data_IF_554696662471
#
_entry.id   IF_554696662471
#
_cell.length_a   1.000
_cell.length_b   1.000
_cell.length_c   1.000
_cell.angle_alpha   90.00
_cell.angle_beta   90.00
_cell.angle_gamma   90.00
#
_symmetry.space_group_name_H-M   'P 1'
#
loop_
_entity.id
_entity.type
_entity.pdbx_description
1 polymer ?
#
# COMPACT_ATOMS: atom_id res chain seq x y z
N UNK A 1 -52.37 35.82 0.39
CA UNK A 1 -52.07 35.22 -0.86
C UNK A 1 -50.64 35.21 -1.57
N UNK A 2 -49.95 34.18 -0.96
CA UNK A 2 -49.53 33.05 -1.90
C UNK A 2 -48.89 33.63 -2.78
N UNK A 3 -47.00 32.92 -3.25
CA UNK A 3 -46.70 31.93 -2.35
C UNK A 3 -44.94 32.43 -3.39
N UNK A 4 -43.97 32.27 -2.01
CA UNK A 4 -42.80 31.31 -2.68
C UNK A 4 -41.76 31.80 -1.64
N UNK A 5 -41.47 30.53 -0.77
CA UNK A 5 -40.42 29.55 -0.01
C UNK A 5 -40.07 28.89 -0.40
N UNK A 6 -39.40 27.90 -1.23
CA UNK A 6 -39.28 26.61 -1.09
C UNK A 6 -38.24 26.09 -2.20
N UNK A 7 -36.82 26.55 -1.36
CA UNK A 7 -35.63 25.81 -1.91
C UNK A 7 -34.28 26.21 -0.76
N UNK A 8 -34.28 25.44 0.44
CA UNK A 8 -32.73 25.81 1.21
C UNK A 8 -32.59 24.46 1.87
N UNK A 9 -33.12 23.04 1.54
CA UNK A 9 -32.89 21.84 2.19
C UNK A 9 -32.49 20.12 1.04
N UNK A 10 -31.33 20.41 1.02
CA UNK A 10 -30.55 18.94 -0.25
C UNK A 10 -29.91 18.35 0.00
N UNK A 11 -28.55 19.12 0.02
CA UNK A 11 -27.26 18.37 0.36
C UNK A 11 -27.03 17.51 1.43
N UNK A 12 -27.18 18.62 2.52
CA UNK A 12 -26.14 18.40 3.87
C UNK A 12 -27.57 16.69 4.34
N UNK A 13 -28.54 16.08 4.34
CA UNK A 13 -29.43 15.47 4.88
C UNK A 13 -29.33 14.12 3.71
N UNK A 14 -28.24 14.28 2.97
CA UNK A 14 -28.43 12.87 2.17
C UNK A 14 -26.54 12.66 2.83
N UNK A 15 -25.86 13.28 3.16
CA UNK A 15 -24.84 12.94 3.48
C UNK A 15 -24.75 12.15 5.00
N UNK A 16 -25.44 12.91 5.43
CA UNK A 16 -25.94 12.14 7.36
C UNK A 16 -26.17 10.74 6.97
N UNK A 17 -26.98 10.71 5.69
CA UNK A 17 -27.87 9.18 5.72
C UNK A 17 -27.09 8.22 5.11
N UNK A 18 -25.60 9.02 4.73
CA UNK A 18 -24.76 7.99 3.79
C UNK A 18 -23.66 7.54 4.74
N UNK A 19 -23.46 8.39 5.83
CA UNK A 19 -22.31 8.10 6.74
C UNK A 19 -22.63 7.15 7.74
N UNK A 20 -23.85 7.40 8.07
CA UNK A 20 -24.43 6.21 8.89
C UNK A 20 -25.26 4.73 8.47
N UNK A 21 -25.42 4.74 7.00
CA UNK A 21 -25.82 3.58 6.26
C UNK A 21 -24.10 3.12 6.34
N UNK A 22 -23.01 3.74 6.30
CA UNK A 22 -21.74 3.04 6.07
C UNK A 22 -21.23 2.49 7.40
N UNK A 23 -21.39 3.21 8.51
CA UNK A 23 -21.28 2.57 10.01
C UNK A 23 -22.04 1.40 10.38
N UNK A 24 -23.46 1.48 9.94
CA UNK A 24 -24.15 0.11 10.26
C UNK A 24 -23.67 -0.98 9.28
N UNK A 25 -23.35 -0.42 7.74
CA UNK A 25 -22.35 -1.93 7.15
C UNK A 25 -21.28 -2.36 7.78
N UNK A 26 -20.35 -1.46 8.54
CA UNK A 26 -19.24 -2.12 9.25
C UNK A 26 -19.42 -2.80 10.34
N UNK A 27 -20.76 -2.29 10.96
CA UNK A 27 -20.92 -2.87 11.97
C UNK A 27 -21.76 -4.40 11.55
N UNK A 28 -22.73 -4.77 10.87
CA UNK A 28 -22.95 -5.78 10.19
C UNK A 28 -21.80 -6.65 9.77
N UNK A 29 -20.64 -5.97 8.85
CA UNK A 29 -19.70 -6.79 8.56
C UNK A 29 -18.73 -7.50 9.81
N UNK A 30 -18.83 -6.56 10.71
CA UNK A 30 -17.84 -7.60 12.16
C UNK A 30 -18.48 -8.06 12.51
N UNK A 31 -20.13 -7.95 13.16
CA UNK A 31 -20.93 -9.17 13.67
C UNK A 31 -21.32 -10.21 12.89
N UNK A 32 -20.95 -10.11 11.59
CA UNK A 32 -21.00 -11.24 10.85
C UNK A 32 -19.83 -12.14 10.69
N UNK A 33 -18.68 -11.54 10.55
CA UNK A 33 -17.27 -12.37 10.72
C UNK A 33 -17.36 -13.00 12.26
N UNK A 34 -17.78 -12.10 13.38
CA UNK A 34 -17.20 -12.75 14.71
C UNK A 34 -18.47 -14.47 14.54
N UNK A 35 -19.26 -13.74 14.10
CA UNK A 35 -20.53 -15.23 13.80
C UNK A 35 -20.01 -16.29 12.67
N UNK A 36 -19.02 -16.52 12.11
CA UNK A 36 -18.29 -17.39 12.02
C UNK A 36 -17.45 -18.38 12.21
N UNK A 37 -17.15 -17.23 13.58
CA UNK A 37 -15.98 -18.25 14.60
C UNK A 37 -16.41 -18.84 15.67
N UNK A 38 -17.68 -19.00 15.80
CA UNK A 38 -18.32 -19.94 16.47
C UNK A 38 -18.18 -21.76 16.27
N UNK A 39 -17.28 -22.02 17.64
CA UNK A 39 -16.53 -23.25 17.49
C UNK A 39 -17.73 -24.79 17.06
N UNK A 40 -17.48 -25.14 16.53
CA UNK A 40 -18.47 -26.70 16.21
C UNK A 40 -18.88 -27.24 17.52
N UNK A 41 -18.54 -27.10 18.70
CA UNK A 41 -19.12 -27.50 19.52
C UNK A 41 -19.11 -26.40 21.04
N UNK A 42 -20.48 -25.60 21.06
CA UNK A 42 -19.93 -24.37 22.08
C UNK A 42 -21.45 -24.68 22.93
N UNK A 43 -20.66 -24.79 24.27
CA UNK A 43 -21.57 -24.31 25.45
C UNK A 43 -21.77 -22.51 25.72
N UNK A 44 -21.60 -21.54 24.23
CA UNK A 44 -22.57 -20.26 24.47
C UNK A 44 -23.38 -20.38 23.37
N UNK A 45 -24.58 -19.75 23.72
CA UNK A 45 -25.56 -20.03 22.75
C UNK A 45 -24.89 -18.42 21.68
N UNK A 46 -25.23 -18.50 19.92
CA UNK A 46 -24.93 -17.54 19.20
C UNK A 46 -26.13 -17.10 19.30
N UNK A 47 -26.98 -16.89 20.22
CA UNK A 47 -28.51 -15.96 20.18
C UNK A 47 -28.52 -14.64 20.17
N UNK A 48 -27.42 -13.88 21.16
CA UNK A 48 -27.31 -12.79 21.21
C UNK A 48 -26.51 -12.36 20.38
N UNK A 49 -25.75 -12.36 19.82
CA UNK A 49 -24.47 -12.15 18.08
C UNK A 49 -25.76 -12.10 17.16
N UNK A 50 -26.51 -13.37 16.95
CA UNK A 50 -27.22 -13.12 15.76
C UNK A 50 -28.27 -12.07 16.26
N UNK A 51 -29.26 -11.88 17.54
CA UNK A 51 -29.80 -10.88 17.80
C UNK A 51 -29.65 -9.48 17.52
N UNK A 52 -28.07 -9.10 17.96
CA UNK A 52 -27.74 -7.75 17.37
C UNK A 52 -27.43 -7.61 15.93
N UNK A 53 -26.97 -8.40 15.24
CA UNK A 53 -27.17 -8.82 13.70
C UNK A 53 -28.16 -8.10 13.18
N UNK A 54 -29.58 -8.61 13.53
CA UNK A 54 -30.39 -8.48 13.20
C UNK A 54 -31.37 -7.11 13.60
N UNK A 55 -30.84 -6.81 14.67
CA UNK A 55 -31.04 -5.42 15.09
C UNK A 55 -30.24 -4.15 14.44
N UNK A 56 -29.27 -4.76 13.72
CA UNK A 56 -28.53 -3.49 13.04
C UNK A 56 -29.15 -4.10 11.72
N UNK A 57 -29.49 -4.91 11.41
CA UNK A 57 -30.13 -5.41 9.94
C UNK A 57 -31.36 -4.58 9.91
N UNK A 58 -32.25 -4.46 10.92
CA UNK A 58 -33.83 -3.97 10.79
C UNK A 58 -33.32 -1.93 10.52
N UNK A 59 -32.25 -1.63 11.54
CA UNK A 59 -31.77 0.09 10.87
C UNK A 59 -31.33 0.12 10.00
N UNK A 60 -30.99 -0.95 8.99
CA UNK A 60 -30.75 -1.18 7.12
C UNK A 60 -32.10 -0.72 6.72
N UNK A 61 -32.97 -1.66 7.19
CA UNK A 61 -33.95 -2.46 6.29
C UNK A 61 -34.94 -0.85 6.17
N UNK A 62 -34.79 0.03 6.84
CA UNK A 62 -35.29 1.19 6.75
C UNK A 62 -34.75 2.90 5.79
N UNK A 63 -33.65 2.13 5.31
CA UNK A 63 -32.99 2.48 4.63
C UNK A 63 -32.55 1.87 3.23
N UNK A 64 -32.28 0.40 3.05
CA UNK A 64 -32.46 -0.33 2.31
C UNK A 64 -33.70 -0.16 0.86
N UNK A 65 -35.21 0.14 1.18
CA UNK A 65 -35.94 0.31 0.21
C UNK A 65 -35.96 1.03 -0.90
N UNK A 66 -34.78 1.79 -0.86
CA UNK A 66 -33.92 2.91 -1.78
C UNK A 66 -33.30 2.18 -2.75
N UNK A 67 -32.50 1.15 -2.92
CA UNK A 67 -30.69 0.43 -3.54
C UNK A 67 -31.01 -0.85 -3.75
N UNK A 68 -31.41 -1.03 -5.18
CA UNK A 68 -31.58 -2.52 -5.30
C UNK A 68 -30.38 -2.91 -5.35
N UNK A 69 -29.07 -2.87 -4.80
CA UNK A 69 -27.97 -3.85 -4.40
C UNK A 69 -28.06 -4.05 -3.66
N UNK A 70 -28.86 -3.52 -2.38
CA UNK A 70 -28.96 -3.69 -1.21
C UNK A 70 -29.82 -4.85 -0.68
N UNK A 71 -30.70 -4.96 -1.62
CA UNK A 71 -32.20 -6.00 -1.32
C UNK A 71 -31.01 -7.43 -1.20
N UNK A 72 -30.12 -7.81 -1.93
CA UNK A 72 -29.60 -9.29 -1.69
C UNK A 72 -29.18 -9.26 -0.02
N UNK A 73 -28.41 -8.19 0.45
CA UNK A 73 -28.35 -8.09 1.80
C UNK A 73 -29.59 -8.44 2.99
N UNK A 74 -30.80 -7.41 2.44
CA UNK A 74 -32.42 -8.02 3.33
C UNK A 74 -32.50 -9.34 3.41
N UNK A 75 -32.37 -10.07 2.22
CA UNK A 75 -32.55 -11.75 1.47
C UNK A 75 -32.04 -12.36 2.43
N UNK A 76 -30.71 -12.13 2.30
CA UNK A 76 -29.92 -12.83 3.58
C UNK A 76 -29.99 -12.52 5.02
N UNK A 77 -30.35 -11.57 5.01
CA UNK A 77 -30.90 -11.18 6.66
C UNK A 77 -32.33 -11.83 6.48
N UNK A 78 -33.02 -11.94 6.31
CA UNK A 78 -34.46 -12.36 6.09
C UNK A 78 -34.18 -14.70 6.41
N UNK A 79 -33.22 -14.45 5.62
CA UNK A 79 -33.13 -15.83 5.76
C UNK A 79 -31.89 -16.71 6.89
N UNK A 80 -31.15 -15.73 7.34
CA UNK A 80 -30.52 -15.63 8.75
C UNK A 80 -31.66 -15.83 9.62
N UNK A 81 -32.93 -14.97 9.25
CA UNK A 81 -33.33 -14.65 10.82
C UNK A 81 -34.68 -16.45 10.83
N UNK A 82 -34.89 -16.52 9.55
CA UNK A 82 -35.66 -17.77 8.93
C UNK A 82 -34.80 -19.00 10.05
N UNK A 83 -33.55 -18.77 9.86
CA UNK A 83 -32.99 -20.02 10.32
C UNK A 83 -32.53 -20.36 11.63
N UNK A 84 -32.69 -18.96 12.45
CA UNK A 84 -32.05 -18.70 13.79
C UNK A 84 -34.32 -19.12 14.60
N UNK A 85 -34.88 -18.99 13.61
CA UNK A 85 -36.57 -18.95 14.21
C UNK A 85 -36.36 -20.55 14.23
N UNK A 86 -36.31 -21.49 13.31
CA UNK A 86 -36.01 -22.85 13.01
C UNK A 86 -35.08 -23.61 13.76
N UNK A 87 -33.92 -23.10 14.49
CA UNK A 87 -33.04 -23.54 15.76
C UNK A 87 -33.94 -23.29 16.62
N UNK A 88 -34.88 -22.08 17.34
CA UNK A 88 -35.10 -22.44 18.68
C UNK A 88 -36.09 -23.07 18.89
N UNK A 89 -37.04 -23.08 17.64
CA UNK A 89 -37.79 -24.28 17.94
C UNK A 89 -37.59 -25.78 17.74
N UNK A 90 -36.51 -25.91 17.25
CA UNK A 90 -35.68 -26.77 17.61
C UNK A 90 -35.15 -27.39 19.04
N UNK A 91 -35.44 -27.11 20.25
CA UNK A 91 -34.89 -27.46 21.26
C UNK A 91 -35.42 -28.32 22.15
N UNK A 92 -35.38 -29.41 21.51
CA UNK A 92 -35.34 -30.93 22.34
C UNK A 92 -34.52 -31.25 22.75
N UNK A 93 -34.02 -32.27 23.80
CA UNK A 93 -32.93 -32.60 24.25
C UNK A 93 -33.06 -34.44 24.01
N UNK A 94 -32.56 -34.47 22.39
CA UNK A 94 -31.96 -35.70 22.27
C UNK A 94 -30.97 -35.85 21.25
N UNK A 95 -30.38 -37.29 20.99
CA UNK A 95 -29.06 -37.31 20.29
C UNK A 95 -29.03 -36.84 19.13
N UNK A 96 -30.15 -37.50 18.12
CA UNK A 96 -30.25 -36.94 16.79
C UNK A 96 -30.38 -35.22 16.71
N UNK A 97 -30.46 -34.32 17.35
CA UNK A 97 -30.54 -32.92 17.27
C UNK A 97 -29.26 -32.43 17.21
N UNK A 98 -28.23 -33.12 17.83
CA UNK A 98 -27.12 -32.71 17.93
C UNK A 98 -26.59 -32.71 16.11
N UNK A 99 -26.60 -33.46 15.67
CA UNK A 99 -26.20 -33.45 13.62
C UNK A 99 -27.02 -32.55 13.19
N UNK A 100 -28.40 -32.58 13.22
CA UNK A 100 -29.24 -31.25 12.84
C UNK A 100 -28.45 -29.96 13.54
N UNK A 101 -28.61 -29.46 14.16
CA UNK A 101 -27.98 -28.54 15.01
C UNK A 101 -26.42 -27.95 13.95
N UNK A 102 -25.71 -28.86 14.60
CA UNK A 102 -24.42 -28.37 13.75
C UNK A 102 -24.80 -28.44 12.15
N UNK A 103 -25.51 -29.43 11.34
CA UNK A 103 -25.74 -28.44 10.26
C UNK A 103 -26.31 -27.34 10.01
N UNK A 104 -27.34 -27.06 10.91
CA UNK A 104 -27.95 -25.40 10.95
C UNK A 104 -26.74 -24.58 11.30
N UNK A 105 -25.95 -24.82 12.06
CA UNK A 105 -24.56 -24.10 12.42
C UNK A 105 -23.62 -23.88 11.38
N UNK A 106 -23.53 -24.64 10.53
CA UNK A 106 -22.96 -24.39 9.48
C UNK A 106 -23.79 -23.60 8.22
N UNK A 107 -24.81 -23.98 8.07
CA UNK A 107 -25.72 -23.03 7.44
C UNK A 107 -25.63 -21.66 8.25
N UNK A 108 -26.05 -21.34 9.37
CA UNK A 108 -25.88 -20.03 9.85
C UNK A 108 -24.39 -18.95 9.61
N UNK A 109 -23.41 -19.44 9.46
CA UNK A 109 -22.10 -19.62 9.32
C UNK A 109 -22.01 -19.04 8.13
N UNK A 110 -22.15 -19.89 7.16
CA UNK A 110 -21.95 -19.66 5.56
C UNK A 110 -23.30 -18.56 5.45
N UNK A 111 -24.33 -18.37 5.95
CA UNK A 111 -25.26 -16.98 5.52
C UNK A 111 -24.15 -15.40 6.38
N UNK A 112 -23.71 -16.12 7.26
CA UNK A 112 -22.98 -14.61 7.90
C UNK A 112 -21.94 -14.57 6.58
N UNK A 113 -20.99 -15.66 6.47
CA UNK A 113 -19.87 -15.45 5.19
C UNK A 113 -20.70 -14.43 3.88
N UNK A 114 -21.88 -14.65 3.58
CA UNK A 114 -22.22 -14.38 2.26
C UNK A 114 -22.92 -12.90 2.98
N UNK A 115 -23.49 -12.55 3.65
CA UNK A 115 -23.48 -10.89 4.27
C UNK A 115 -22.53 -10.31 4.55
N UNK A 116 -21.38 -10.84 5.32
CA UNK A 116 -19.73 -10.58 5.09
C UNK A 116 -19.25 -9.97 3.62
N UNK A 117 -19.09 -10.94 3.03
CA UNK A 117 -18.79 -10.66 1.40
C UNK A 117 -19.96 -9.51 0.90
N UNK A 118 -21.27 -9.50 1.30
CA UNK A 118 -21.62 -8.47 -0.19
C UNK A 118 -21.91 -7.07 1.07
N UNK A 119 -21.68 -6.93 2.15
CA UNK A 119 -21.43 -5.67 2.92
C UNK A 119 -20.05 -5.16 2.59
N UNK A 120 -19.11 -5.64 2.95
CA UNK A 120 -17.71 -5.68 2.12
C UNK A 120 -17.64 -4.93 0.52
N UNK A 121 -18.47 -5.77 -0.19
CA UNK A 121 -18.19 -5.15 -1.63
C UNK A 121 -18.86 -3.85 -1.84
N UNK A 122 -20.20 -3.79 -0.83
CA UNK A 122 -20.63 -2.55 -1.29
C UNK A 122 -19.59 -1.75 -0.72
N UNK A 123 -19.03 -1.46 0.64
CA UNK A 123 -17.97 -0.63 1.04
C UNK A 123 -17.01 -0.71 0.14
N UNK A 124 -16.37 -1.17 -0.35
CA UNK A 124 -15.38 -1.06 -1.27
C UNK A 124 -15.67 -0.21 -2.90
N UNK A 125 -16.86 -0.69 -2.98
CA UNK A 125 -17.59 0.09 -4.32
C UNK A 125 -17.63 1.54 -3.71
N UNK A 126 -18.06 2.13 -2.58
CA UNK A 126 -18.16 3.05 -2.05
C UNK A 126 -16.75 4.14 -1.93
N UNK A 127 -15.82 3.26 -1.24
CA UNK A 127 -14.51 3.58 -1.31
C UNK A 127 -14.34 4.28 -2.86
N UNK A 128 -14.62 3.46 -3.68
CA UNK A 128 -13.61 3.70 -4.87
C UNK A 128 -14.38 4.61 -5.75
N UNK A 129 -15.61 4.72 -5.21
CA UNK A 129 -16.59 5.32 -5.94
C UNK A 129 -16.64 7.03 -5.77
N UNK A 130 -16.06 7.15 -4.23
CA UNK A 130 -15.82 8.46 -3.54
C UNK A 130 -14.53 8.67 -3.84
N UNK A 131 -13.32 8.35 -3.99
CA UNK A 131 -12.12 8.60 -4.48
C UNK A 131 -12.57 8.99 -5.89
N UNK A 132 -13.12 8.45 -6.79
CA UNK A 132 -13.49 8.97 -8.17
C UNK A 132 -14.12 10.08 -8.24
N UNK A 133 -14.94 10.43 -7.56
CA UNK A 133 -15.67 11.77 -7.46
C UNK A 133 -14.90 12.52 -6.84
N UNK A 134 -14.15 12.68 -5.56
CA UNK A 134 -13.60 13.15 -5.17
C UNK A 134 -12.43 14.06 -5.65
N UNK A 135 -11.88 12.68 -6.46
CA UNK A 135 -9.84 13.59 -7.65
C UNK A 135 -10.56 14.17 -8.73
N UNK A 136 -11.62 13.74 -9.03
CA UNK A 136 -12.59 14.04 -10.23
C UNK A 136 -13.30 15.85 -9.95
N UNK A 137 -13.28 15.78 -9.38
CA UNK A 137 -14.06 17.43 -8.74
C UNK A 137 -13.23 18.40 -8.21
N UNK A 138 -12.85 19.43 -9.27
CA UNK A 138 -11.70 20.41 -9.30
C UNK A 138 -11.92 21.32 -7.81
N UNK A 139 -13.54 21.12 -7.49
CA UNK A 139 -13.68 22.47 -5.70
C UNK A 139 -13.80 21.73 -5.29
N UNK A 140 -13.38 20.44 -4.85
CA UNK A 140 -13.78 19.95 -3.36
C UNK A 140 -12.36 20.03 -2.57
N UNK A 141 -12.50 20.65 -1.23
CA UNK A 141 -11.20 20.56 -0.83
C UNK A 141 -10.20 19.66 -0.80
N UNK A 142 -8.52 20.02 -0.58
CA UNK A 142 -7.85 19.84 -0.11
C UNK A 142 -7.68 18.51 0.76
N UNK A 143 -8.32 18.74 1.66
CA UNK A 143 -8.69 17.66 3.26
C UNK A 143 -9.35 16.64 2.36
N UNK A 144 -10.58 16.97 1.65
CA UNK A 144 -11.61 15.59 1.62
C UNK A 144 -10.91 14.91 0.52
N UNK A 145 -10.28 15.34 -0.29
CA UNK A 145 -9.33 14.44 -1.61
C UNK A 145 -8.19 14.08 -0.79
N UNK A 146 -7.20 13.81 0.33
CA UNK A 146 -6.02 13.71 0.78
C UNK A 146 -7.02 12.43 1.86
N UNK A 147 -8.44 12.60 2.52
CA UNK A 147 -8.98 11.65 3.09
C UNK A 147 -9.31 10.49 2.34
N UNK A 148 -9.96 10.80 1.02
CA UNK A 148 -10.38 9.84 0.20
C UNK A 148 -9.19 9.20 -0.54
N UNK A 149 -8.39 9.65 -0.69
CA UNK A 149 -6.81 8.78 -1.20
C UNK A 149 -6.29 7.92 0.34
N UNK A 150 -6.31 8.14 1.52
CA UNK A 150 -6.41 7.72 2.39
C UNK A 150 -6.81 6.30 2.76
N UNK A 151 -8.59 6.69 2.82
CA UNK A 151 -9.41 5.51 2.66
C UNK A 151 -9.47 4.31 2.25
N UNK A 152 -9.22 4.94 0.91
CA UNK A 152 -8.46 4.05 -0.90
C UNK A 152 -7.70 3.04 -0.16
N UNK A 153 -6.47 3.92 0.32
CA UNK A 153 -4.45 3.31 0.15
C UNK A 153 -4.59 2.14 1.37
N UNK A 154 -5.47 2.66 2.93
CA UNK A 154 -5.80 1.83 3.79
C UNK A 154 -6.78 0.13 3.21
N UNK A 155 -7.80 0.76 2.95
CA UNK A 155 -8.09 -0.28 1.97
C UNK A 155 -7.56 -1.47 0.92
N UNK A 156 -7.08 -1.07 0.37
CA UNK A 156 -6.21 -1.85 -0.55
C UNK A 156 -4.99 -2.03 0.52
N UNK A 157 -4.72 -1.88 1.60
CA UNK A 157 -3.62 -2.71 2.50
C UNK A 157 -3.60 -3.82 3.18
N UNK A 158 -5.65 -3.88 3.28
CA UNK A 158 -6.05 -4.80 3.74
C UNK A 158 -5.79 -6.19 3.48
N UNK A 159 -5.59 -5.76 2.26
CA UNK A 159 -5.02 -7.26 1.27
C UNK A 159 -6.23 -7.60 0.42
N UNK A 160 -5.90 -8.86 -0.44
CA UNK A 160 -6.74 -8.52 -1.52
C UNK A 160 -8.00 -9.56 -1.64
N UNK A 161 -8.54 -9.07 -2.66
CA UNK A 161 -9.77 -9.62 -2.94
C UNK A 161 -10.07 -9.08 -4.48
N UNK A 162 -10.95 -10.05 -4.72
CA UNK A 162 -11.66 -10.18 -6.44
C UNK A 162 -12.17 -9.33 -6.44
N UNK A 163 -13.73 -8.96 -5.76
CA UNK A 163 -14.44 -7.96 -6.55
C UNK A 163 -13.98 -6.24 -6.03
N UNK A 164 -12.81 -6.33 -5.00
CA UNK A 164 -12.25 -4.55 -4.89
C UNK A 164 -11.39 -4.85 -6.33
N UNK A 165 -10.77 -5.68 -6.74
CA UNK A 165 -10.01 -5.81 -7.79
C UNK A 165 -10.57 -5.10 -9.34
N UNK A 166 -11.96 -5.82 -9.16
CA UNK A 166 -12.91 -5.56 -10.67
C UNK A 166 -13.25 -3.85 -10.38
N UNK A 167 -13.79 -4.09 -9.28
CA UNK A 167 -13.87 -2.13 -8.87
C UNK A 167 -13.09 -1.26 -9.71
N UNK A 168 -11.44 -1.51 -9.21
CA UNK A 168 -10.37 -0.75 -9.36
C UNK A 168 -10.07 -0.79 -11.10
N UNK A 169 -10.32 -1.95 -11.33
CA UNK A 169 -9.95 -2.11 -12.83
C UNK A 169 -11.33 -1.11 -13.43
N UNK A 170 -12.09 -1.17 -13.34
CA UNK A 170 -13.79 -0.84 -13.92
C UNK A 170 -13.89 0.73 -14.25
N UNK A 171 -13.39 1.34 -12.99
CA UNK A 171 -12.95 2.70 -12.02
C UNK A 171 -11.79 3.35 -13.14
N UNK A 172 -10.71 1.98 -13.40
CA UNK A 172 -9.58 3.02 -14.42
C UNK A 172 -8.66 3.78 -13.10
N UNK A 173 -8.93 3.43 -11.74
CA UNK A 173 -8.52 4.10 -10.45
C UNK A 173 -6.96 4.41 -10.80
N UNK A 174 -6.27 3.42 -10.99
CA UNK A 174 -5.11 3.48 -11.51
C UNK A 174 -4.78 4.69 -12.36
N UNK A 175 -5.12 4.84 -13.48
CA UNK A 175 -4.87 5.42 -14.76
C UNK A 175 -5.08 7.01 -14.32
N UNK A 176 -6.32 7.51 -12.98
CA UNK A 176 -6.26 8.42 -12.86
C UNK A 176 -4.91 9.25 -11.58
N UNK A 177 -4.75 8.33 -10.75
CA UNK A 177 -3.48 8.45 -9.45
C UNK A 177 -2.70 8.39 -10.33
N UNK A 178 -2.46 7.40 -11.55
CA UNK A 178 -0.78 8.30 -12.03
C UNK A 178 -1.16 9.56 -13.09
N UNK A 179 -2.38 9.82 -13.55
CA UNK A 179 -2.60 11.30 -14.03
C UNK A 179 -2.22 12.56 -13.07
N UNK A 180 -2.38 12.18 -11.67
CA UNK A 180 -2.43 13.10 -10.67
C UNK A 180 -0.77 13.13 -9.96
N UNK A 181 -0.23 11.93 -10.25
CA UNK A 181 1.05 12.26 -9.81
C UNK A 181 1.88 12.24 -11.19
N UNK A 182 1.60 12.30 -12.30
CA UNK A 182 2.21 13.11 -13.29
C UNK A 182 1.86 14.81 -13.83
N UNK A 183 0.85 14.70 -13.40
CA UNK A 183 0.41 16.39 -13.61
C UNK A 183 1.22 17.51 -12.60
N UNK A 184 2.24 18.37 -12.82
CA UNK A 184 2.66 19.30 -12.63
C UNK A 184 2.11 20.11 -11.89
N UNK A 185 1.08 20.79 -12.32
CA UNK A 185 0.66 21.63 -11.47
C UNK A 185 -0.12 20.88 -9.99
N UNK A 186 -0.51 19.94 -10.26
CA UNK A 186 -1.00 19.39 -8.76
C UNK A 186 -0.20 19.40 -8.04
N UNK A 187 -0.42 19.76 -6.73
CA UNK A 187 0.00 19.82 -5.45
C UNK A 187 1.00 18.98 -4.91
N UNK A 188 2.37 18.97 -4.42
CA UNK A 188 3.44 17.86 -4.37
C UNK A 188 2.90 16.83 -3.61
N UNK A 189 2.08 17.01 -2.04
CA UNK A 189 1.34 16.09 -1.22
C UNK A 189 0.42 15.33 -2.25
N UNK A 190 -0.45 15.78 -2.75
CA UNK A 190 -1.02 14.80 -3.73
C UNK A 190 -0.43 13.67 -4.96
N UNK A 191 0.38 14.37 -5.38
CA UNK A 191 1.97 13.15 -6.24
C UNK A 191 2.32 12.06 -5.67
N UNK A 192 2.38 13.05 -4.12
CA UNK A 192 3.16 12.21 -2.78
C UNK A 192 2.21 10.72 -2.99
N UNK A 193 0.80 11.56 -2.10
CA UNK A 193 0.14 10.36 -1.55
C UNK A 193 -0.78 9.66 -2.97
N UNK A 194 -0.64 9.92 -4.16
CA UNK A 194 -1.00 9.25 -5.28
C UNK A 194 0.11 7.79 -6.04
N UNK A 195 0.94 8.43 -5.84
CA UNK A 195 2.61 7.65 -5.45
C UNK A 195 2.31 6.34 -4.35
N UNK A 196 2.15 6.62 -3.03
CA UNK A 196 2.28 6.04 -1.84
C UNK A 196 0.66 5.23 -2.44
N UNK A 197 -0.53 5.25 -2.74
CA UNK A 197 -1.60 4.56 -2.79
C UNK A 197 -1.41 3.66 -4.56
N UNK A 198 -0.56 3.95 -5.60
CA UNK A 198 0.37 3.11 -6.44
C UNK A 198 1.26 2.22 -5.92
N UNK A 199 1.97 2.74 -5.16
CA UNK A 199 2.72 1.57 -4.41
C UNK A 199 1.73 0.47 -3.74
N UNK A 200 0.38 0.58 -2.90
CA UNK A 200 -0.28 -0.24 -2.42
C UNK A 200 -1.14 -1.04 -3.19
N UNK A 201 -1.17 -0.83 -4.64
CA UNK A 201 -2.00 -1.41 -5.45
C UNK A 201 -0.97 -2.65 -5.99
N UNK A 202 0.25 -2.18 -6.22
CA UNK A 202 1.28 -2.85 -6.79
C UNK A 202 1.39 -4.12 -5.43
N UNK A 203 1.09 -3.82 -4.54
CA UNK A 203 1.18 -4.37 -3.25
C UNK A 203 0.31 -5.81 -3.24
N UNK A 204 -1.30 -5.12 -3.49
CA UNK A 204 -2.29 -5.65 -3.33
C UNK A 204 -2.42 -6.95 -4.61
N UNK A 205 -2.07 -6.59 -5.90
CA UNK A 205 -1.52 -7.67 -7.11
C UNK A 205 -0.58 -7.05 -7.91
N UNK A 206 0.73 -7.65 -7.72
CA UNK A 206 1.75 -7.63 -8.46
C UNK A 206 1.64 -7.78 -10.14
N UNK A 207 0.48 -9.06 -10.26
CA UNK A 207 0.53 -9.37 -11.96
C UNK A 207 -0.37 -8.45 -12.90
N UNK A 208 -0.68 -7.27 -12.18
CA UNK A 208 -1.96 -6.76 -12.83
C UNK A 208 -1.39 -4.96 -12.88
N UNK A 209 -0.72 -5.16 -11.53
CA UNK A 209 -0.46 -3.34 -11.37
C UNK A 209 1.12 -2.95 -11.85
N UNK A 210 2.00 -4.35 -11.79
CA UNK A 210 3.30 -4.07 -12.32
C UNK A 210 3.68 -3.89 -13.79
N UNK A 211 2.74 -4.49 -14.72
CA UNK A 211 2.42 -4.12 -15.70
C UNK A 211 2.58 -2.35 -16.30
N UNK A 212 1.60 -1.87 -15.86
CA UNK A 212 1.09 -0.27 -15.71
C UNK A 212 2.22 0.08 -15.18
N UNK A 213 2.89 -0.15 -14.21
CA UNK A 213 3.68 1.01 -14.10
C UNK A 213 5.10 1.25 -14.78
N UNK A 214 5.76 -0.25 -15.38
CA UNK A 214 6.65 -0.49 -15.77
C UNK A 214 6.51 0.32 -17.43
N UNK A 215 5.02 0.52 -18.23
CA UNK A 215 4.79 0.97 -19.45
C UNK A 215 4.58 2.38 -18.99
N UNK A 216 4.20 3.07 -17.85
CA UNK A 216 4.08 4.49 -17.62
C UNK A 216 4.81 5.37 -17.20
N UNK A 217 4.36 6.47 -17.12
CA UNK A 217 5.36 7.25 -16.84
C UNK A 217 5.64 7.49 -14.84
N UNK A 218 4.85 6.46 -14.41
CA UNK A 218 4.98 6.51 -12.72
C UNK A 218 6.33 7.03 -12.61
N UNK A 219 7.53 6.33 -13.15
CA UNK A 219 8.87 6.37 -12.49
C UNK A 219 9.53 7.56 -13.13
N UNK A 220 9.54 8.37 -14.05
CA UNK A 220 9.97 9.50 -14.50
C UNK A 220 9.67 10.52 -13.54
N UNK A 221 7.93 10.28 -12.94
CA UNK A 221 7.35 11.65 -12.18
C UNK A 221 7.72 11.50 -10.88
N UNK A 222 8.06 10.22 -10.31
CA UNK A 222 8.90 10.32 -9.21
C UNK A 222 9.94 10.64 -9.13
N UNK A 223 10.73 10.38 -9.43
CA UNK A 223 12.13 11.05 -9.67
C UNK A 223 12.37 12.81 -9.90
N UNK A 224 11.36 13.12 -11.03
CA UNK A 224 11.24 14.46 -10.94
C UNK A 224 10.36 15.08 -9.48
N UNK A 225 9.72 14.75 -9.41
CA UNK A 225 9.24 15.09 -7.24
C UNK A 225 10.90 15.44 -6.96
N UNK A 226 11.27 14.37 -6.65
CA UNK A 226 12.63 14.01 -6.03
C UNK A 226 12.39 14.64 -4.56
N UNK A 227 11.28 14.18 -4.02
CA UNK A 227 10.99 14.23 -2.63
C UNK A 227 11.37 12.67 -1.91
N UNK A 228 11.23 13.17 -0.25
CA UNK A 228 11.68 12.10 0.55
C UNK A 228 10.46 10.74 0.07
N UNK A 229 9.52 11.55 0.28
CA UNK A 229 7.94 10.67 -0.23
C UNK A 229 8.19 9.95 -1.23
N UNK A 230 8.44 10.63 -2.58
CA UNK A 230 8.51 10.34 -3.40
C UNK A 230 9.55 9.06 -4.35
N UNK A 231 10.97 9.55 -3.69
CA UNK A 231 11.93 8.29 -3.73
C UNK A 231 11.61 6.86 -2.76
N UNK A 232 11.19 7.17 -1.23
CA UNK A 232 10.75 6.05 -0.70
C UNK A 232 9.66 5.25 -1.27
N UNK A 233 8.52 5.84 -2.09
CA UNK A 233 7.59 5.11 -3.09
C UNK A 233 8.47 4.32 -4.31
N UNK A 234 9.21 5.09 -4.65
CA UNK A 234 10.10 4.44 -5.59
C UNK A 234 11.38 3.51 -5.08
N UNK A 235 11.67 3.61 -3.93
CA UNK A 235 12.49 1.95 -3.53
C UNK A 235 11.65 1.26 -2.89
N UNK A 236 10.23 1.47 -2.37
CA UNK A 236 9.31 0.70 -2.76
C UNK A 236 8.57 -0.02 -4.04
N UNK A 237 8.51 0.34 -4.99
CA UNK A 237 8.33 0.06 -6.15
C UNK A 237 9.61 -0.93 -6.41
N UNK A 238 11.38 -0.49 -6.32
CA UNK A 238 11.93 -1.82 -6.55
C UNK A 238 12.05 -2.47 -5.96
N UNK A 239 11.66 -2.65 -4.69
CA UNK A 239 11.35 -4.12 -3.70
C UNK A 239 10.36 -5.31 -4.51
N UNK A 240 9.54 -4.23 -4.81
CA UNK A 240 8.30 -5.38 -5.38
C UNK A 240 8.35 -5.82 -6.63
N UNK A 241 9.22 -5.09 -7.73
CA UNK A 241 8.92 -4.98 -8.96
C UNK A 241 10.50 -6.31 -9.41
N UNK A 242 11.70 -5.38 -8.79
CA UNK A 242 13.07 -5.86 -8.64
C UNK A 242 13.80 -5.45 -10.27
N UNK A 243 14.83 -6.77 -10.80
CA UNK A 243 15.20 -6.17 -12.07
C UNK A 243 14.69 -5.61 -13.03
N UNK A 244 13.33 -6.01 -13.42
CA UNK A 244 12.57 -5.41 -14.43
C UNK A 244 12.67 -3.93 -14.23
N UNK A 245 11.67 -3.24 -13.20
CA UNK A 245 11.87 -1.51 -13.01
C UNK A 245 13.25 -1.20 -13.26
N UNK A 246 14.23 -1.80 -12.25
CA UNK A 246 15.80 -0.96 -12.59
C UNK A 246 16.03 -1.48 -13.69
N UNK A 247 15.83 -2.11 -15.06
CA UNK A 247 16.18 -2.13 -16.11
C UNK A 247 15.94 -0.34 -17.14
N UNK A 248 14.05 -0.63 -16.85
CA UNK A 248 13.73 -0.20 -17.33
C UNK A 248 14.37 2.15 -16.56
N UNK A 249 14.63 1.82 -15.29
CA UNK A 249 14.65 3.06 -15.17
C UNK A 249 16.68 3.49 -15.88
N UNK A 250 17.41 2.39 -15.69
CA UNK A 250 18.44 2.73 -16.27
C UNK A 250 18.58 3.19 -17.81
N UNK A 251 17.18 2.67 -18.76
CA UNK A 251 17.66 2.76 -20.21
C UNK A 251 16.94 4.59 -20.24
N UNK A 252 15.96 4.79 -19.31
CA UNK A 252 15.23 5.99 -18.97
C UNK A 252 16.29 7.71 -18.12
N UNK A 253 17.57 6.98 -18.04
CA UNK A 253 18.18 7.30 -17.12
C UNK A 253 18.40 8.12 -15.77
N UNK A 254 17.11 7.52 -15.18
CA UNK A 254 16.70 7.79 -13.97
C UNK A 254 16.97 7.56 -12.86
N UNK A 255 17.57 6.45 -12.93
CA UNK A 255 19.02 6.05 -12.08
C UNK A 255 20.05 7.16 -11.84
N UNK A 256 20.48 7.66 -12.66
CA UNK A 256 21.11 8.84 -12.81
C UNK A 256 21.04 9.93 -11.88
N UNK A 257 19.59 10.13 -12.11
CA UNK A 257 19.22 11.49 -11.44
C UNK A 257 19.06 11.21 -10.13
N UNK A 258 19.03 10.06 -9.53
CA UNK A 258 18.59 9.63 -8.12
C UNK A 258 20.29 9.66 -7.49
N UNK A 259 21.16 9.62 -8.59
CA UNK A 259 22.66 9.99 -7.67
C UNK A 259 23.07 11.15 -7.67
N UNK A 260 22.47 12.16 -9.13
CA UNK A 260 22.52 13.41 -8.58
C UNK A 260 21.58 14.09 -7.31
N UNK A 261 20.45 13.38 -7.18
CA UNK A 261 19.47 13.76 -6.26
C UNK A 261 20.45 13.92 -5.27
N UNK A 262 21.39 12.51 -4.46
CA UNK A 262 21.52 12.24 -3.22
C UNK A 262 22.93 13.24 -2.84
N UNK A 263 23.63 13.54 -4.33
CA UNK A 263 24.96 14.56 -3.75
C UNK A 263 24.31 16.18 -4.46
N UNK A 264 23.05 16.31 -3.83
CA UNK A 264 23.18 17.97 -3.83
C UNK A 264 22.69 18.89 -3.18
N UNK A 265 23.52 19.72 -3.00
CA UNK A 265 23.65 20.43 -1.55
C UNK A 265 22.60 21.18 -1.19
N UNK A 266 21.45 21.38 -1.83
CA UNK A 266 20.30 22.02 -1.91
C UNK A 266 18.84 21.06 -1.14
N UNK A 267 19.03 20.05 -1.43
CA UNK A 267 18.60 18.74 -0.77
C UNK A 267 18.27 18.76 0.64
N UNK A 268 17.06 18.17 1.44
CA UNK A 268 16.57 18.23 2.63
C UNK A 268 17.44 16.50 3.27
N UNK A 269 17.94 16.29 4.16
CA UNK A 269 18.45 15.14 4.89
C UNK A 269 17.47 13.94 4.71
N UNK A 270 16.32 14.15 4.61
CA UNK A 270 15.16 13.06 4.72
C UNK A 270 15.32 12.95 3.16
N UNK A 271 15.64 13.52 2.15
CA UNK A 271 15.52 13.49 0.45
C UNK A 271 16.95 12.35 0.56
N UNK A 272 18.05 13.08 0.81
CA UNK A 272 19.28 12.41 0.70
C UNK A 272 19.07 10.96 1.17
N UNK A 273 18.67 10.48 2.42
CA UNK A 273 18.80 9.33 2.90
C UNK A 273 17.68 8.32 2.43
N UNK A 274 16.86 8.72 1.71
CA UNK A 274 15.62 8.30 0.72
C UNK A 274 16.32 7.67 -0.24
N UNK A 275 17.03 8.92 -1.20
CA UNK A 275 17.88 8.32 -2.07
C UNK A 275 18.74 7.41 -1.53
N UNK A 276 19.64 7.15 -1.11
CA UNK A 276 20.70 6.42 -0.90
C UNK A 276 20.23 5.01 -0.34
N UNK A 277 18.80 4.92 0.40
CA UNK A 277 18.43 3.84 0.29
C UNK A 277 17.63 3.23 -0.87
N UNK A 278 17.07 4.20 -1.77
CA UNK A 278 16.91 3.52 -2.93
C UNK A 278 17.90 3.15 -3.72
N UNK A 279 19.21 3.70 -3.91
CA UNK A 279 20.42 3.24 -4.10
C UNK A 279 21.19 2.27 -4.17
N UNK A 280 21.21 1.80 -2.84
CA UNK A 280 21.13 0.49 -2.21
C UNK A 280 20.33 -0.70 -2.89
N UNK A 281 19.17 -0.31 -2.65
CA UNK A 281 18.08 -1.26 -3.45
C UNK A 281 17.81 -1.46 -4.59
N UNK A 282 18.65 -0.37 -5.46
CA UNK A 282 19.11 -0.78 -6.79
C UNK A 282 20.14 -1.48 -6.83
N UNK A 283 21.49 -1.93 -6.16
CA UNK A 283 22.45 -2.27 -5.80
C UNK A 283 21.93 -4.18 -5.68
N UNK A 284 20.97 -3.35 -4.79
CA UNK A 284 20.88 -5.14 -4.07
C UNK A 284 19.99 -6.06 -5.29
N UNK A 285 19.18 -5.20 -6.16
CA UNK A 285 18.28 -6.25 -7.57
C UNK A 285 18.87 -5.84 -8.80
N UNK A 286 19.60 -4.80 -9.21
CA UNK A 286 20.27 -4.83 -10.15
C UNK A 286 21.32 -5.64 -10.78
N UNK A 287 21.05 -5.70 -12.25
CA UNK A 287 22.06 -6.49 -12.70
C UNK A 287 23.20 -6.11 -13.28
N UNK A 288 24.42 -6.54 -13.51
CA UNK A 288 26.27 -6.48 -13.30
C UNK A 288 26.06 -5.08 -14.17
N UNK A 289 25.42 -5.00 -15.34
CA UNK A 289 25.72 -3.94 -16.43
C UNK A 289 25.79 -2.21 -15.61
N UNK A 290 24.19 -2.42 -14.68
CA UNK A 290 23.21 -1.56 -14.44
C UNK A 290 24.44 -1.13 -12.83
N UNK A 291 24.75 -2.24 -12.38
CA UNK A 291 25.07 -1.75 -10.85
C UNK A 291 26.31 -1.04 -11.52
N UNK A 292 27.59 -1.96 -12.32
CA UNK A 292 28.31 -1.17 -12.53
C UNK A 292 28.15 0.03 -13.05
N UNK A 293 27.58 0.32 -13.79
CA UNK A 293 26.97 1.69 -14.41
C UNK A 293 27.08 2.55 -13.31
N UNK A 294 26.06 2.49 -12.16
CA UNK A 294 26.06 3.46 -10.63
C UNK A 294 27.24 3.74 -10.40
N UNK A 295 28.13 2.74 -10.56
CA UNK A 295 29.32 2.46 -9.73
C UNK A 295 30.26 3.60 -10.40
N UNK A 296 30.29 3.30 -12.16
CA UNK A 296 31.25 4.14 -12.79
C UNK A 296 30.74 5.38 -13.09
N UNK A 297 29.42 5.35 -13.87
CA UNK A 297 28.67 6.55 -14.36
C UNK A 297 28.44 7.45 -13.53
N UNK A 298 27.67 6.91 -12.55
CA UNK A 298 27.30 7.54 -11.19
C UNK A 298 28.17 8.35 -9.93
N UNK A 299 29.41 7.76 -9.92
CA UNK A 299 30.24 8.24 -9.07
C UNK A 299 29.97 8.20 -7.45
N UNK A 300 28.96 7.17 -7.63
CA UNK A 300 28.59 6.96 -6.68
C UNK A 300 29.32 7.14 -5.28
N UNK A 301 30.41 6.22 -5.30
CA UNK A 301 31.31 5.99 -4.13
C UNK A 301 31.80 7.16 -3.86
N UNK A 302 31.95 8.04 -4.66
CA UNK A 302 32.95 9.60 -4.43
C UNK A 302 31.85 10.40 -3.65
N UNK A 303 30.39 10.25 -3.92
CA UNK A 303 29.23 10.87 -3.44
C UNK A 303 29.33 10.54 -1.62
N UNK A 304 29.09 8.98 -1.57
CA UNK A 304 28.88 8.62 -0.74
C UNK A 304 30.32 8.73 0.45
N UNK A 305 31.92 8.92 0.09
CA UNK A 305 32.81 9.16 0.53
C UNK A 305 32.49 10.94 1.15
N UNK A 306 32.05 11.82 0.18
CA UNK A 306 31.80 12.97 0.34
C UNK A 306 30.73 13.00 1.64
N UNK A 307 29.67 12.53 1.56
CA UNK A 307 28.46 12.40 2.76
C UNK A 307 29.00 12.02 3.87
N UNK A 308 29.61 10.99 3.36
CA UNK A 308 30.51 10.58 5.26
C UNK A 308 31.23 11.78 5.74
N UNK A 309 31.77 12.09 5.09
CA UNK A 309 33.09 13.70 5.23
C UNK A 309 31.93 14.81 5.98
N UNK A 310 31.16 14.81 4.83
CA UNK A 310 30.09 15.97 5.61
C UNK A 310 29.63 15.84 6.91
N UNK A 311 29.26 14.79 7.36
CA UNK A 311 28.99 14.60 8.66
C UNK A 311 29.61 14.43 9.99
N UNK A 312 31.00 14.15 9.56
CA UNK A 312 32.06 14.03 10.69
C UNK A 312 31.85 12.71 11.33
N UNK A 313 32.64 12.37 12.51
CA UNK A 313 32.77 11.27 13.51
C UNK A 313 31.10 10.64 14.43
N UNK A 314 30.46 11.56 13.53
CA UNK A 314 28.89 11.53 14.51
C UNK A 314 28.74 10.22 13.83
N UNK A 315 28.70 9.29 14.85
CA UNK A 315 28.04 8.05 14.61
C UNK A 315 26.45 7.79 14.86
N UNK A 316 25.93 8.68 15.12
CA UNK A 316 24.15 8.83 15.06
C UNK A 316 23.94 9.50 13.29
N UNK A 317 24.87 9.52 12.49
CA UNK A 317 24.89 9.80 11.43
C UNK A 317 23.68 8.90 10.39
N UNK A 318 22.99 9.07 9.68
CA UNK A 318 22.33 8.20 8.66
C UNK A 318 23.07 7.87 7.54
N UNK A 319 24.57 8.99 7.23
CA UNK A 319 25.27 8.43 6.42
C UNK A 319 26.72 7.92 7.31
N UNK A 320 26.98 7.59 8.57
CA UNK A 320 27.67 6.88 9.06
C UNK A 320 28.04 5.35 8.06
N UNK A 321 29.13 5.14 7.49
CA UNK A 321 29.40 3.91 7.28
C UNK A 321 28.76 3.77 5.48
N UNK A 322 28.00 4.80 5.32
CA UNK A 322 27.17 4.44 3.96
C UNK A 322 28.05 3.36 2.82
N UNK A 323 29.25 4.15 2.79
CA UNK A 323 30.27 3.21 1.88
C UNK A 323 29.84 1.61 1.95
N UNK A 324 30.42 1.32 2.79
CA UNK A 324 30.14 -0.16 3.35
C UNK A 324 28.86 -1.08 3.68
N UNK A 325 27.71 0.09 3.96
CA UNK A 325 26.54 -0.40 3.51
C UNK A 325 26.35 -0.50 2.22
N UNK A 326 26.26 -0.12 1.23
CA UNK A 326 26.52 -0.17 -0.66
C UNK A 326 26.80 -1.07 -0.93
N UNK A 327 28.44 -1.26 -0.15
CA UNK A 327 29.14 -2.03 -0.51
C UNK A 327 29.15 -3.93 -0.39
N UNK A 328 28.14 -3.88 0.72
CA UNK A 328 27.48 -4.78 1.29
C UNK A 328 26.39 -5.36 0.56
N UNK A 329 25.49 -4.50 0.57
CA UNK A 329 23.84 -4.43 -0.71
C UNK A 329 24.64 -4.99 -1.99
N UNK A 330 25.54 -4.60 -2.97
CA UNK A 330 26.39 -5.43 -3.77
C UNK A 330 26.59 -6.67 -3.36
N UNK A 331 27.22 -6.93 -2.48
CA UNK A 331 27.84 -8.22 -2.13
C UNK A 331 26.39 -9.09 -1.86
N UNK A 332 25.75 -8.94 -1.07
CA UNK A 332 24.50 -9.77 -0.78
C UNK A 332 23.23 -9.67 -2.10
N UNK A 333 23.32 -8.54 -2.79
CA UNK A 333 22.57 -8.78 -3.91
C UNK A 333 21.81 -9.81 -4.53
N UNK A 334 20.82 -9.76 -5.33
CA UNK A 334 20.20 -11.12 -6.02
C UNK A 334 20.17 -11.19 -7.36
N UNK A 335 20.59 -9.58 -7.95
CA UNK A 335 21.02 -9.32 -9.06
C UNK A 335 22.68 -10.23 -9.87
N UNK A 336 23.19 -10.19 -9.01
CA UNK A 336 24.58 -10.67 -9.64
C UNK A 336 25.17 -11.79 -9.39
N UNK A 337 26.05 -12.32 -9.76
CA UNK A 337 26.89 -13.75 -10.00
C UNK A 337 27.95 -13.58 -8.66
N UNK A 338 28.31 -14.65 -7.77
CA UNK A 338 29.70 -14.67 -7.23
C UNK A 338 30.78 -14.13 -7.62
N UNK A 339 31.12 -14.33 -9.29
CA UNK A 339 32.31 -13.84 -9.67
C UNK A 339 31.95 -11.75 -9.87
N UNK A 340 30.83 -11.77 -10.43
CA UNK A 340 30.46 -10.83 -10.70
C UNK A 340 30.37 -9.26 -9.54
N UNK A 341 29.89 -10.01 -8.23
CA UNK A 341 30.22 -9.61 -7.34
C UNK A 341 31.78 -8.98 -6.36
N UNK A 342 32.47 -10.54 -6.90
CA UNK A 342 33.81 -9.57 -6.38
C UNK A 342 34.37 -8.54 -7.23
N UNK A 343 33.90 -8.60 -8.73
CA UNK A 343 34.61 -7.80 -9.20
C UNK A 343 34.18 -6.59 -8.89
N UNK A 344 33.01 -6.20 -8.97
CA UNK A 344 32.66 -5.00 -8.22
C UNK A 344 33.00 -4.65 -6.99
N UNK A 345 33.03 -5.53 -6.26
CA UNK A 345 33.61 -5.19 -4.90
C UNK A 345 35.02 -4.31 -4.74
N UNK A 346 35.84 -5.14 -5.74
CA UNK A 346 37.68 -4.67 -6.26
C UNK A 346 37.42 -3.56 -6.79
N UNK A 347 36.40 -2.98 -7.66
CA UNK A 347 36.34 -1.81 -8.12
C UNK A 347 35.90 -0.60 -7.46
N UNK A 348 34.77 -1.19 -6.12
CA UNK A 348 34.40 -0.11 -5.07
C UNK A 348 35.57 0.55 -4.08
N UNK A 349 36.37 -0.89 -4.09
CA UNK A 349 37.78 -0.60 -2.62
C UNK A 349 38.73 0.53 -3.96
N UNK A 350 38.99 0.20 -5.11
CA UNK A 350 39.58 0.82 -5.94
C UNK A 350 39.21 2.23 -5.88
N UNK A 351 38.37 2.69 -6.10
CA UNK A 351 37.23 3.91 -6.35
C UNK A 351 37.45 4.69 -5.02
N UNK A 352 37.61 4.14 -3.62
CA UNK A 352 37.67 4.47 -2.39
C UNK A 352 38.73 5.01 -2.27
N UNK A 353 39.73 4.54 -2.88
CA UNK A 353 41.23 4.68 -2.74
C UNK A 353 41.56 5.83 -3.41
N UNK A 354 40.70 5.58 -4.86
CA UNK A 354 41.24 7.17 -5.17
C UNK A 354 40.42 8.87 -4.67
N UNK A 355 38.94 8.04 -4.28
CA UNK A 355 38.22 9.12 -3.61
C UNK A 355 38.78 9.86 -2.18
N UNK A 356 39.62 9.05 -1.67
CA UNK A 356 40.01 9.34 -0.41
C UNK A 356 41.24 10.32 -0.26
N UNK A 357 41.16 11.62 0.57
CA UNK A 357 42.05 12.28 1.05
C UNK A 357 43.19 12.17 1.62
N UNK A 358 43.04 11.10 2.43
CA UNK A 358 44.28 10.73 3.09
C UNK A 358 44.26 8.99 3.02
N UNK A 359 45.75 8.28 3.22
CA UNK A 359 46.37 7.11 3.13
C UNK A 359 45.58 6.54 4.68
N UNK A 360 44.69 6.93 5.80
CA UNK A 360 44.66 6.56 6.86
C UNK A 360 43.05 6.65 7.02
N UNK A 361 42.35 7.75 6.10
CA UNK A 361 40.68 7.57 5.51
C UNK A 361 40.44 6.37 4.66
N UNK A 362 41.36 6.01 3.28
CA UNK A 362 41.61 4.98 2.88
C UNK A 362 41.60 3.40 3.43
N UNK A 363 42.07 3.69 4.52
CA UNK A 363 42.75 2.60 5.00
C UNK A 363 41.74 1.89 5.88
N UNK A 364 41.04 2.75 6.34
CA UNK A 364 39.73 2.94 7.55
C UNK A 364 38.61 2.29 6.56
N UNK A 365 38.20 2.80 5.27
CA UNK A 365 36.85 3.07 5.00
C UNK A 365 37.30 1.47 4.04
N UNK A 366 38.27 1.19 2.87
CA UNK A 366 38.84 0.07 3.32
C UNK A 366 38.61 -1.14 4.18
N UNK A 367 39.05 -1.04 5.01
CA UNK A 367 38.81 -2.00 6.66
C UNK A 367 37.23 -2.19 6.56
N UNK A 368 36.44 -1.30 6.70
CA UNK A 368 34.88 -1.37 6.72
C UNK A 368 34.26 -1.98 5.83
N UNK A 369 34.58 -1.54 4.46
CA UNK A 369 34.06 -2.54 3.59
C UNK A 369 34.54 -3.82 3.22
N UNK A 370 35.82 -3.95 3.81
CA UNK A 370 35.88 -5.96 3.85
C UNK A 370 35.46 -6.57 5.13
N UNK A 371 35.38 -5.56 5.92
CA UNK A 371 34.60 -6.16 7.57
C UNK A 371 33.48 -6.32 7.51
N UNK A 372 33.01 -5.37 7.66
CA UNK A 372 31.46 -5.20 6.93
C UNK A 372 30.09 -5.82 6.82
N UNK A 373 31.08 -6.46 5.77
CA UNK A 373 30.27 -7.98 4.48
C UNK A 373 30.72 -9.30 5.59
N UNK A 374 31.04 -9.03 6.83
CA UNK A 374 31.16 -10.46 7.12
C UNK A 374 29.58 -10.41 8.01
N UNK A 375 29.17 -12.07 8.23
CA UNK A 375 27.84 -11.87 8.63
C UNK A 375 27.70 -12.03 9.81
N UNK A 376 28.34 -11.02 10.77
CA UNK A 376 28.53 -10.82 12.22
C UNK A 376 27.94 -9.47 12.17
N UNK A 377 27.73 -8.62 11.21
CA UNK A 377 27.53 -6.90 11.55
C UNK A 377 26.30 -6.52 11.61
N UNK A 378 25.41 -7.48 11.76
CA UNK A 378 23.89 -7.17 11.79
C UNK A 378 23.07 -7.40 13.39
#
# INVERSE_FOLDING_TARGET
MEDDNNQNHTPQKKELNRDHLLTVLESIRTSSKDLQYLPPFISRSPEADMGALLELGREIDAVLESDPELSMLSELLSSLKSTLDELQKSQGYRLVPLIRRQAKYYRISRIASEIEAHARGYLDKEIVVNLMRTLSRPDSGEEEKLQALGDFQDRVEQGFHIGLQDLILKSKAFSILESKLCDPDCPKVWREKSASAIVSLVKFNRNVFVGLVLMGPTVGALVSIGSSQSIAALSSLVRLIRSPLIDEMYVHGEVAQIVNLLGSVENDLATRVSCLECVCEIAYYGRKEIVKGVIMQGRIVERLMELQRWVGDRKESPFWSCVSIFAVQVEVGEGLTHQEKRELKMEILKRVKEASVSEAEAASITAEVLWGSSPWSF
#
